data_IF_404834420172
#
_entry.id   IF_404834420172
#
_cell.length_a   1.000
_cell.length_b   1.000
_cell.length_c   1.000
_cell.angle_alpha   90.00
_cell.angle_beta   90.00
_cell.angle_gamma   90.00
#
_symmetry.space_group_name_H-M   'P 1'
#
loop_
_entity.id
_entity.type
_entity.pdbx_description
1 polymer ?
#
# COMPACT_ATOMS: atom_id res chain seq x y z
N UNK A 1 10.56 5.86 -4.78
CA UNK A 1 12.04 5.03 -4.61
C UNK A 1 12.71 6.45 -5.99
N UNK A 2 13.80 6.54 -4.99
CA UNK A 2 14.74 7.58 -5.37
C UNK A 2 15.90 6.82 -6.41
N UNK A 3 16.01 7.39 -7.80
CA UNK A 3 16.61 6.31 -8.94
C UNK A 3 15.87 5.08 -9.54
N UNK A 4 14.61 4.77 -8.98
CA UNK A 4 13.97 3.79 -9.73
C UNK A 4 13.71 4.29 -11.29
N UNK A 5 12.06 3.30 -11.97
CA UNK A 5 11.64 3.60 -13.19
C UNK A 5 10.53 3.00 -13.01
N UNK A 6 9.35 3.48 -13.87
CA UNK A 6 7.85 3.16 -13.92
C UNK A 6 8.22 1.39 -14.02
N UNK A 7 7.33 0.84 -12.89
CA UNK A 7 7.44 -0.51 -13.18
C UNK A 7 5.99 -1.16 -13.94
N UNK A 8 6.15 -2.06 -14.43
CA UNK A 8 5.30 -2.61 -15.44
C UNK A 8 3.72 -2.67 -14.49
N UNK A 9 2.52 -2.58 -15.03
CA UNK A 9 1.43 -2.55 -13.95
C UNK A 9 0.77 -3.97 -13.54
N UNK A 10 1.37 -4.93 -14.70
CA UNK A 10 1.25 -6.44 -13.75
C UNK A 10 2.37 -7.20 -13.24
N UNK A 11 3.19 -6.47 -13.35
CA UNK A 11 4.55 -7.00 -11.98
C UNK A 11 4.02 -7.07 -10.72
N UNK A 12 4.10 -6.06 -10.13
CA UNK A 12 3.51 -5.98 -8.32
C UNK A 12 1.67 -6.06 -8.02
N UNK A 13 1.33 -7.29 -7.99
CA UNK A 13 -0.04 -7.61 -8.14
C UNK A 13 -0.38 -7.32 -6.60
N UNK A 14 0.65 -7.60 -5.83
CA UNK A 14 0.24 -7.75 -4.37
C UNK A 14 0.38 -6.24 -3.54
N UNK A 15 1.25 -4.85 -4.32
CA UNK A 15 1.27 -4.34 -3.68
C UNK A 15 -0.61 -2.98 -3.46
N UNK A 16 -0.12 -2.88 -2.23
CA UNK A 16 -1.47 -1.80 -1.66
C UNK A 16 -1.37 -0.57 -1.87
N UNK A 17 -2.03 0.24 -2.23
CA UNK A 17 -1.98 1.59 -1.48
C UNK A 17 -3.01 2.08 -0.35
N UNK A 18 -2.40 2.53 0.97
CA UNK A 18 -3.08 2.82 1.70
C UNK A 18 -3.72 4.05 2.20
N UNK A 19 -4.69 4.63 2.03
CA UNK A 19 -5.22 6.21 2.40
C UNK A 19 -5.74 6.07 3.37
N UNK A 20 -5.65 7.53 4.09
CA UNK A 20 -6.39 7.70 5.34
C UNK A 20 -7.28 9.33 5.29
N UNK A 21 -7.64 9.84 6.09
CA UNK A 21 -8.31 11.39 5.44
C UNK A 21 -7.52 12.15 4.92
N UNK A 22 -6.29 12.64 4.91
CA UNK A 22 -5.49 13.30 3.75
C UNK A 22 -5.02 13.01 2.54
N UNK A 23 -5.59 11.51 2.54
CA UNK A 23 -5.13 11.06 0.87
C UNK A 23 -3.94 9.61 1.73
N UNK A 24 -3.08 9.81 0.13
CA UNK A 24 -2.45 8.82 0.66
C UNK A 24 -1.72 8.79 1.25
N UNK A 25 -1.13 7.86 2.21
CA UNK A 25 -0.55 7.67 3.47
C UNK A 25 1.07 6.67 3.66
N UNK A 26 0.31 5.20 3.22
CA UNK A 26 1.48 4.37 3.26
C UNK A 26 1.08 3.16 2.30
N UNK A 27 2.12 2.14 1.87
CA UNK A 27 1.66 1.24 1.03
C UNK A 27 2.02 0.04 1.77
N UNK A 28 1.18 -1.03 1.20
CA UNK A 28 1.13 -3.05 2.13
C UNK A 28 1.30 -3.91 1.04
N UNK A 29 1.27 -5.30 1.61
CA UNK A 29 1.11 -6.58 0.79
C UNK A 29 0.24 -6.91 0.88
N UNK A 30 -0.80 -7.18 -0.24
CA UNK A 30 -1.66 -8.60 0.12
C UNK A 30 -1.12 -9.59 0.27
N UNK A 31 -0.78 -10.45 1.41
CA UNK A 31 -0.76 -12.02 1.74
C UNK A 31 -2.00 -12.89 1.30
N UNK A 32 -2.98 -12.71 1.73
CA UNK A 32 -3.88 -13.25 0.77
C UNK A 32 -5.42 -12.02 1.09
N UNK A 33 -6.87 -12.78 0.99
CA UNK A 33 -7.71 -12.30 0.03
C UNK A 33 -8.17 -11.27 1.02
N UNK A 34 -7.81 -11.76 2.08
CA UNK A 34 -8.38 -10.66 4.22
C UNK A 34 -7.14 -10.18 4.49
N UNK A 35 -5.75 -10.38 4.56
CA UNK A 35 -5.05 -9.83 5.32
C UNK A 35 -3.60 -8.89 4.23
N UNK A 36 -3.27 -7.49 4.78
CA UNK A 36 -2.79 -6.63 4.36
C UNK A 36 -1.58 -6.48 5.13
N UNK A 37 -0.14 -6.77 5.01
CA UNK A 37 0.78 -6.32 5.86
C UNK A 37 1.43 -5.72 5.51
N UNK A 38 1.97 -4.20 6.78
CA UNK A 38 2.07 -2.84 6.55
C UNK A 38 2.94 -2.50 7.43
N UNK A 39 4.06 -1.60 7.89
CA UNK A 39 4.67 -1.17 9.05
C UNK A 39 4.09 -0.45 10.05
N UNK A 40 4.19 -0.95 11.46
CA UNK A 40 3.52 -0.31 12.57
C UNK A 40 3.29 1.12 12.73
N UNK A 41 3.58 1.68 11.89
CA UNK A 41 3.69 3.54 11.78
C UNK A 41 3.14 4.00 11.18
N UNK A 42 2.06 2.45 10.12
CA UNK A 42 1.34 3.03 9.55
C UNK A 42 -0.08 2.62 9.69
N UNK A 43 0.03 2.76 10.95
CA UNK A 43 -1.49 2.83 11.97
C UNK A 43 -2.10 4.52 11.72
N UNK A 44 -3.54 4.29 11.68
CA UNK A 44 -3.88 5.68 11.90
C UNK A 44 -5.83 5.68 11.82
N UNK A 45 -6.29 6.43 11.87
CA UNK A 45 -7.86 6.32 11.85
C UNK A 45 -7.96 6.24 10.40
N UNK A 46 -9.25 5.72 10.21
CA UNK A 46 -10.14 5.26 8.85
C UNK A 46 -9.44 5.14 7.57
N UNK A 47 -8.68 3.65 7.56
CA UNK A 47 -7.87 3.74 6.57
C UNK A 47 -9.05 2.71 5.61
N UNK A 48 -8.10 3.03 4.36
CA UNK A 48 -9.07 2.67 2.66
C UNK A 48 -7.85 2.14 2.07
N UNK A 49 -8.17 1.10 1.35
CA UNK A 49 -6.76 0.15 0.78
C UNK A 49 -7.41 0.08 -0.42
N UNK A 50 -6.23 0.28 -1.33
CA UNK A 50 -6.88 0.41 -2.84
C UNK A 50 -5.97 -0.83 -3.61
#
# INVERSE_FOLDING_TARGET
>A
VVGGDECNINEHRSLVAIFNSTGFFCSGILLNQEWVLTASHCDSTNFQMK
#
